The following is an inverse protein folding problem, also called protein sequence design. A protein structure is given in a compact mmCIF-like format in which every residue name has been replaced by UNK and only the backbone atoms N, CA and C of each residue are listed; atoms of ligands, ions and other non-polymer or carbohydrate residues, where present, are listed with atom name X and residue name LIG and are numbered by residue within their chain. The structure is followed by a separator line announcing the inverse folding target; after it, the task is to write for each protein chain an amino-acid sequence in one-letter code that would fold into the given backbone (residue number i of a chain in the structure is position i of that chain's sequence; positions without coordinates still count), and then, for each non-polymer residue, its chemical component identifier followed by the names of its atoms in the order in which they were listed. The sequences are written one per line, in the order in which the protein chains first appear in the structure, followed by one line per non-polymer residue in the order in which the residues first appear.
data_IF_146112481030
#
_entry.id   IF_146112481030
#
_cell.length_a   1.000
_cell.length_b   1.000
_cell.length_c   1.000
_cell.angle_alpha   90.00
_cell.angle_beta   90.00
_cell.angle_gamma   90.00
#
_symmetry.space_group_name_H-M   'P 1'
#
loop_
_entity.id
_entity.type
_entity.pdbx_description
1 polymer ?
#
# COMPACT_ATOMS: atom_id res chain seq x y z
N UNK A 1 21.85 12.29 -1.64
CA UNK A 1 21.51 12.02 -0.59
C UNK A 1 21.65 11.30 0.37
N UNK A 2 21.70 11.54 1.30
CA UNK A 2 21.97 10.23 2.56
C UNK A 2 20.46 9.30 2.58
N UNK A 3 21.04 7.67 3.08
CA UNK A 3 20.19 6.91 3.29
C UNK A 3 19.93 6.94 4.72
N UNK A 4 18.18 6.43 4.79
CA UNK A 4 17.71 6.58 5.67
C UNK A 4 17.74 5.88 7.21
N UNK A 5 17.97 6.12 8.10
CA UNK A 5 18.02 5.49 9.28
C UNK A 5 17.38 4.60 9.72
N UNK A 6 17.50 3.31 10.31
CA UNK A 6 16.73 2.75 10.57
C UNK A 6 15.71 3.00 11.83
N UNK A 7 14.56 2.59 11.49
CA UNK A 7 13.01 3.44 12.39
C UNK A 7 12.74 4.80 11.71
N UNK A 8 13.64 5.48 10.77
CA UNK A 8 13.20 6.39 10.10
C UNK A 8 11.48 6.30 9.18
N UNK A 9 11.13 7.51 8.76
CA UNK A 9 10.23 7.46 8.06
C UNK A 9 10.45 7.34 7.08
N UNK A 10 9.75 6.22 5.96
CA UNK A 10 9.86 5.79 4.30
C UNK A 10 9.12 6.62 3.39
N UNK A 11 7.87 6.07 4.14
CA UNK A 11 6.53 7.07 3.31
C UNK A 11 5.78 6.81 3.92
N UNK A 12 4.52 8.00 3.54
CA UNK A 12 3.22 7.57 3.66
C UNK A 12 2.41 7.51 2.84
N UNK A 13 1.37 6.77 2.49
CA UNK A 13 0.78 6.17 1.65
C UNK A 13 -0.99 6.22 1.76
N UNK A 14 -1.61 6.05 0.81
CA UNK A 14 -3.44 6.18 1.14
C UNK A 14 -3.41 5.27 -0.42
N UNK A 15 -4.37 4.09 -0.51
CA UNK A 15 -4.97 3.26 -1.07
C UNK A 15 -6.09 3.12 -0.82
N UNK A 16 -6.77 1.57 -1.66
CA UNK A 16 -7.87 0.52 -1.34
C UNK A 16 -7.39 -0.84 -2.03
N UNK A 17 -8.16 -1.39 -1.22
CA UNK A 17 -7.80 -2.95 -1.08
C UNK A 17 -9.12 -3.18 -1.89
N UNK A 18 -9.19 -4.13 -3.19
CA UNK A 18 -10.05 -4.50 -4.17
C UNK A 18 -9.63 -6.17 -3.99
N UNK A 19 -11.34 -6.72 -3.73
CA UNK A 19 -11.42 -8.21 -3.70
C UNK A 19 -12.79 -8.43 -4.78
N UNK A 20 -12.77 -8.81 -5.90
CA UNK A 20 -13.50 -9.19 -6.97
C UNK A 20 -14.53 -10.01 -6.76
N UNK A 21 -14.10 -11.13 -6.02
CA UNK A 21 -15.02 -12.33 -5.42
C UNK A 21 -15.06 -12.55 -4.27
N UNK A 22 -16.22 -12.77 -3.74
CA UNK A 22 -16.63 -12.77 -1.98
C UNK A 22 -15.44 -14.55 -1.76
N UNK A 23 -14.91 -14.09 -0.85
CA UNK A 23 -13.58 -14.76 -0.11
C UNK A 23 -12.26 -15.12 -1.28
N UNK A 24 -12.42 -14.36 -2.25
CA UNK A 24 -11.39 -14.08 -3.31
C UNK A 24 -9.90 -13.30 -2.94
N UNK A 25 -8.98 -13.67 -3.81
CA UNK A 25 -7.89 -12.50 -3.36
C UNK A 25 -7.99 -11.43 -3.53
N UNK A 26 -7.69 -10.91 -2.41
CA UNK A 26 -7.05 -9.40 -2.52
C UNK A 26 -6.57 -8.60 -2.93
N UNK A 27 -5.84 -7.12 -3.72
CA UNK A 27 -4.92 -6.73 -3.80
C UNK A 27 -4.98 -5.51 -3.63
N UNK A 28 -4.26 -4.57 -3.59
CA UNK A 28 -3.74 -3.38 -2.98
C UNK A 28 -3.19 -2.23 -3.87
N UNK A 29 -3.59 -1.23 -4.43
CA UNK A 29 -3.51 -0.09 -5.15
C UNK A 29 -3.52 1.33 -4.39
N UNK A 30 -2.83 1.97 -5.23
CA UNK A 30 -3.04 3.15 -4.76
C UNK A 30 -1.78 4.31 -4.80
N UNK A 31 -0.88 5.22 -4.05
CA UNK A 31 0.09 6.13 -4.46
C UNK A 31 0.41 7.39 -3.05
N UNK A 32 1.96 7.45 -2.90
CA UNK A 32 2.81 7.78 -1.64
C UNK A 32 1.92 9.72 -1.92
N UNK A 33 2.07 9.59 -0.58
CA UNK A 33 1.60 11.17 -0.16
C UNK A 33 3.00 11.54 0.22
N UNK A 34 3.96 11.06 0.77
CA UNK A 34 5.24 11.67 0.99
C UNK A 34 6.40 10.42 1.32
N UNK A 35 7.16 10.83 0.53
CA UNK A 35 8.99 9.80 -0.01
C UNK A 35 9.72 11.03 0.74
N UNK A 36 10.39 11.53 2.01
CA UNK A 36 10.71 11.86 3.03
C UNK A 36 12.56 11.75 2.14
N UNK A 37 13.05 10.92 1.50
CA UNK A 37 13.83 10.96 0.44
C UNK A 37 13.86 11.55 -0.76
N UNK A 38 12.83 12.24 -1.02
CA UNK A 38 12.54 13.01 -2.05
C UNK A 38 12.35 14.81 -1.70
N UNK A 39 13.08 15.48 -2.04
CA UNK A 39 12.59 16.36 -1.82
C UNK A 39 12.23 17.71 -3.15
N UNK A 40 11.37 17.09 -3.42
CA UNK A 40 10.67 17.46 -4.48
C UNK A 40 9.12 17.33 -4.45
N UNK A 41 8.22 18.03 -5.13
CA UNK A 41 7.13 18.11 -5.80
C UNK A 41 6.45 16.45 -5.91
N UNK A 42 5.60 15.63 -5.65
CA UNK A 42 5.47 14.35 -6.10
C UNK A 42 4.14 14.33 -6.76
N UNK A 43 3.55 15.37 -6.89
CA UNK A 43 2.13 16.08 -7.49
C UNK A 43 2.19 16.70 -8.79
N UNK A 44 1.99 16.25 -9.85
CA UNK A 44 1.38 17.40 -10.47
C UNK A 44 -0.07 18.33 -10.82
N UNK A 45 0.06 18.67 -9.95
CA UNK A 45 -0.80 19.99 -8.85
C UNK A 45 -1.30 20.20 -7.84
N UNK A 46 -3.21 19.83 -8.07
CA UNK A 46 -3.46 19.54 -6.75
C UNK A 46 -3.76 18.02 -6.20
N UNK A 47 -2.73 17.29 -4.60
CA UNK A 47 -2.59 15.86 -4.54
C UNK A 47 -4.16 15.18 -4.59
N UNK A 48 -3.55 14.24 -5.55
CA UNK A 48 -4.92 13.71 -5.94
C UNK A 48 -4.71 11.86 -6.20
N UNK A 49 -5.43 11.17 -6.95
CA UNK A 49 -4.66 9.93 -7.15
C UNK A 49 -4.00 10.07 -9.24
N UNK A 50 -4.93 11.08 -9.31
CA UNK A 50 -4.59 10.94 -11.20
C UNK A 50 -3.57 12.61 -11.19
N UNK A 51 -2.54 12.94 -10.05
CA UNK A 51 -1.90 13.54 -10.37
C UNK A 51 -0.85 13.60 -9.09
N UNK A 52 -0.55 11.89 -9.05
CA UNK A 52 0.64 11.44 -8.07
C UNK A 52 1.41 10.66 -9.01
N UNK A 53 2.95 11.23 -9.32
CA UNK A 53 4.00 10.40 -9.82
C UNK A 53 4.52 9.14 -9.75
N UNK A 54 4.16 8.91 -8.30
CA UNK A 54 4.52 7.60 -7.38
C UNK A 54 3.12 7.07 -6.79
N UNK A 55 3.46 6.06 -7.57
CA UNK A 55 2.64 4.76 -7.19
C UNK A 55 2.60 3.23 -7.34
N UNK A 56 1.95 2.56 -6.42
CA UNK A 56 2.34 1.37 -6.10
C UNK A 56 0.97 0.71 -6.47
N UNK A 57 1.26 -0.52 -6.67
CA UNK A 57 0.75 -2.35 -6.53
C UNK A 57 0.83 -3.48 -6.19
N UNK A 58 -0.20 -3.71 -5.38
CA UNK A 58 0.48 -5.27 -4.63
C UNK A 58 0.20 -6.50 -5.59
N UNK A 59 0.38 -7.74 -5.36
CA UNK A 59 -0.25 -8.90 -6.22
C UNK A 59 -0.99 -9.20 -4.97
N UNK A 60 -2.26 -9.80 -6.14
CA UNK A 60 -3.27 -10.70 -5.05
C UNK A 60 -2.54 -11.50 -4.14
N UNK A 61 -3.48 -10.94 -3.07
CA UNK A 61 -3.09 -11.83 -1.58
C UNK A 61 -4.14 -12.90 -1.08
N UNK A 62 -4.43 -13.79 -0.69
CA UNK A 62 -5.37 -14.42 0.45
C UNK A 62 -4.91 -14.70 1.99
N UNK A 63 -5.86 -14.06 2.73
CA UNK A 63 -6.02 -13.90 3.89
C UNK A 63 -6.71 -14.67 4.49
N UNK A 64 -5.80 -15.69 5.31
CA UNK A 64 -6.70 -16.72 6.43
C UNK A 64 -6.84 -16.22 7.82
N UNK A 65 -8.16 -15.83 8.07
CA UNK A 65 -8.98 -15.95 8.92
C UNK A 65 -8.70 -16.49 10.56
N UNK A 66 -8.60 -15.75 11.93
CA UNK A 66 -8.47 -16.53 12.53
C UNK A 66 -9.59 -15.47 13.92
N UNK A 67 -9.91 -15.69 14.69
CA UNK A 67 -11.27 -15.06 15.09
C UNK A 67 -10.05 -15.00 16.91
N UNK A 68 -10.67 -13.92 17.05
CA UNK A 68 -10.27 -13.78 18.65
C UNK A 68 -11.08 -12.82 18.90
N UNK A 69 -12.49 -13.16 19.63
CA UNK A 69 -13.42 -12.56 20.60
C UNK A 69 -14.24 -11.48 18.57
N UNK A 70 -14.00 -10.06 19.31
CA UNK A 70 -14.72 -9.57 18.64
C UNK A 70 -13.27 -8.77 17.39
N UNK A 71 -12.11 -9.37 17.78
CA UNK A 71 -11.16 -9.58 16.68
C UNK A 71 -11.08 -10.47 15.82
N UNK A 72 -11.65 -9.53 14.33
CA UNK A 72 -10.89 -11.08 13.35
C UNK A 72 -9.35 -10.55 12.71
N UNK A 73 -8.02 -11.72 12.28
CA UNK A 73 -7.29 -11.29 12.19
C UNK A 73 -7.15 -12.21 10.41
N UNK A 74 -6.82 -11.47 9.73
CA UNK A 74 -6.07 -12.16 8.65
C UNK A 74 -5.27 -12.23 8.72
N UNK A 75 -4.22 -13.43 8.22
CA UNK A 75 -2.86 -13.72 8.10
C UNK A 75 -2.35 -14.33 6.72
N UNK A 76 -1.55 -13.89 6.20
CA UNK A 76 -0.53 -13.62 4.94
C UNK A 76 0.70 -13.50 4.61
N UNK A 77 1.10 -15.26 4.48
CA UNK A 77 2.70 -15.00 4.47
C UNK A 77 3.42 -14.86 3.44
N UNK A 78 2.68 -13.65 2.19
CA UNK A 78 3.23 -14.20 0.98
C UNK A 78 2.81 -13.24 0.39
N UNK A 79 3.52 -12.42 -0.60
CA UNK A 79 2.96 -11.51 -1.19
C UNK A 79 3.99 -10.40 -1.98
N UNK A 80 3.78 -9.69 -2.61
CA UNK A 80 4.81 -8.53 -3.66
C UNK A 80 3.89 -7.09 -3.61
N UNK A 81 4.43 -6.09 -3.23
CA UNK A 81 4.45 -5.23 -4.40
C UNK A 81 5.39 -4.43 -4.72
N UNK A 82 5.17 -3.69 -6.19
CA UNK A 82 5.98 -2.63 -6.65
C UNK A 82 5.42 -1.46 -6.40
N UNK A 83 6.47 -0.73 -6.18
CA UNK A 83 6.65 0.99 -6.68
C UNK A 83 6.75 1.86 -8.12
N UNK A 84 5.71 2.64 -9.03
CA UNK A 84 5.96 2.58 -10.33
C UNK A 84 6.47 4.50 -10.29
N UNK A 85 6.91 4.90 -10.96
CA UNK A 85 7.04 6.09 -11.20
C UNK A 85 5.89 6.36 -12.35
N UNK A 86 5.37 7.68 -12.24
CA UNK A 86 4.43 7.91 -13.59
C UNK A 86 4.74 9.37 -13.85
N UNK A 87 5.43 9.07 -14.67
CA UNK A 87 6.07 10.44 -15.75
C UNK A 87 5.05 11.28 -15.91
N UNK A 88 3.70 10.54 -16.80
CA UNK A 88 2.71 10.99 -16.54
C UNK A 88 1.66 10.46 -15.73
N UNK A 89 0.90 11.35 -14.72
CA UNK A 89 0.07 10.98 -13.56
C UNK A 89 -1.40 10.38 -14.57
N UNK A 90 -1.56 9.30 -14.16
CA UNK A 90 -2.85 8.96 -14.58
C UNK A 90 -3.72 7.75 -13.61
N UNK A 91 -2.85 7.74 -12.39
CA UNK A 91 -4.09 7.06 -11.73
C UNK A 91 -5.50 7.02 -11.46
N UNK A 92 -6.31 5.91 -11.54
CA UNK A 92 -7.56 6.36 -10.70
C UNK A 92 -7.93 5.26 -10.11
N UNK A 93 -8.89 5.55 -8.92
CA UNK A 93 -9.38 3.88 -8.14
C UNK A 93 -10.39 3.72 -9.19
N UNK A 94 -11.06 3.58 -10.13
CA UNK A 94 -12.05 3.54 -11.06
C UNK A 94 -11.44 2.16 -11.58
N UNK A 95 -10.17 2.56 -12.03
CA UNK A 95 -9.34 1.57 -13.03
C UNK A 95 -7.97 1.30 -12.14
N UNK A 96 -8.15 0.53 -11.24
CA UNK A 96 -6.76 0.19 -10.10
C UNK A 96 -5.69 -0.33 -10.81
N UNK A 97 -5.36 -0.63 -11.96
CA UNK A 97 -4.73 -1.47 -12.85
C UNK A 97 -3.91 -0.55 -13.35
N UNK A 98 -4.29 1.23 -13.54
CA UNK A 98 -3.75 2.33 -13.70
C UNK A 98 -2.09 2.60 -12.82
N UNK A 99 -2.43 2.19 -12.02
CA UNK A 99 -1.26 2.83 -10.36
C UNK A 99 0.29 1.84 -10.84
N UNK A 100 0.26 0.62 -11.98
CA UNK A 100 0.88 0.16 -12.26
C UNK A 100 1.47 0.29 -13.71
N UNK A 101 1.10 1.12 -14.36
CA UNK A 101 0.92 1.77 -15.77
C UNK A 101 2.23 2.37 -15.69
N UNK A 102 3.05 2.78 -14.60
CA UNK A 102 4.20 3.43 -14.90
C UNK A 102 5.86 2.47 -14.72
N UNK A 103 6.80 3.29 -14.61
CA UNK A 103 7.86 2.54 -14.57
C UNK A 103 8.23 1.88 -13.36
N UNK A 104 8.29 0.48 -12.92
CA UNK A 104 8.67 -0.23 -11.92
C UNK A 104 9.82 0.29 -11.10
N UNK A 105 10.09 0.89 -10.08
CA UNK A 105 11.12 1.28 -9.60
C UNK A 105 11.52 0.85 -8.53
N UNK A 106 10.72 -0.31 -8.22
CA UNK A 106 11.01 -0.76 -7.28
C UNK A 106 10.25 -2.18 -6.54
N UNK A 107 10.54 -3.43 -5.85
CA UNK A 107 9.46 -4.37 -6.12
C UNK A 107 10.06 -5.06 -4.16
N UNK A 108 8.80 -5.21 -3.59
CA UNK A 108 9.66 -5.67 -2.32
C UNK A 108 8.55 -7.02 -1.90
N UNK A 109 9.05 -7.69 -1.58
CA UNK A 109 8.88 -9.40 -0.69
C UNK A 109 8.44 -8.91 0.47
N UNK A 110 7.47 -9.11 0.93
CA UNK A 110 7.06 -9.69 2.58
C UNK A 110 7.18 -10.47 3.15
N UNK A 111 8.30 -10.10 3.78
CA UNK A 111 9.45 -10.89 4.92
C UNK A 111 9.00 -11.88 5.99
N UNK A 112 7.20 -11.36 6.29
CA UNK A 112 7.01 -11.85 7.51
C UNK A 112 5.55 -12.38 7.37
N UNK A 113 5.00 -12.19 8.17
CA UNK A 113 3.76 -12.32 8.46
C UNK A 113 2.67 -10.98 8.50
N UNK A 114 1.82 -10.68 7.22
CA UNK A 114 0.98 -9.64 6.88
C UNK A 114 -0.47 -9.83 7.92
N UNK A 115 -0.46 -8.86 8.69
CA UNK A 115 -1.84 -9.44 9.91
C UNK A 115 -2.32 -8.18 9.44
N UNK A 116 -3.62 -8.89 9.20
CA UNK A 116 -5.02 -7.65 9.39
C UNK A 116 -5.78 -7.96 10.27
N UNK A 117 -5.82 -7.36 11.33
CA UNK A 117 -6.60 -7.15 12.43
C UNK A 117 -8.05 -6.12 12.46
N UNK A 118 -9.21 -6.46 11.95
CA UNK A 118 -10.81 -6.05 12.35
C UNK A 118 -11.03 -5.90 13.58
N UNK A 119 -11.51 -4.80 14.02
CA UNK A 119 -12.50 -4.89 15.66
C UNK A 119 -13.49 -4.73 14.70
N UNK A 120 -14.80 -5.89 15.75
CA UNK A 120 -16.20 -5.40 15.17
C UNK A 120 -16.81 -5.19 16.35
N UNK A 121 -18.10 -4.73 15.89
CA UNK A 121 -18.90 -4.36 17.36
C UNK A 121 -20.44 -4.95 16.77
N UNK A 122 -21.03 -5.41 17.78
CA UNK A 122 -22.34 -6.65 17.52
C UNK A 122 -23.54 -5.58 17.16
N UNK A 123 -23.76 -5.39 16.23
CA UNK A 123 -25.46 -4.51 15.61
C UNK A 123 -26.53 -5.32 16.26
N UNK A 124 -26.46 -6.34 16.87
CA UNK A 124 -27.80 -7.29 17.14
C UNK A 124 -28.15 -8.15 16.88
N UNK A 125 -27.81 -8.24 15.15
CA UNK A 125 -27.50 -9.23 14.84
C UNK A 125 -26.49 -10.00 13.67
N UNK A 126 -25.25 -9.22 13.22
CA UNK A 126 -24.41 -9.01 12.46
C UNK A 126 -22.40 -8.32 13.14
N UNK A 127 -21.83 -8.45 13.21
CA UNK A 127 -20.74 -7.79 13.72
C UNK A 127 -20.29 -6.66 12.24
N UNK A 128 -20.31 -5.52 13.24
CA UNK A 128 -20.10 -4.08 12.43
C UNK A 128 -18.62 -4.03 12.37
N UNK A 129 -17.88 -3.71 11.32
CA UNK A 129 -16.31 -3.12 11.06
C UNK A 129 -16.58 -1.68 12.32
N UNK A 130 -15.49 -2.05 12.88
CA UNK A 130 -15.16 -0.65 13.78
C UNK A 130 -13.51 0.02 12.42
N UNK A 131 -12.80 -0.52 12.36
CA UNK A 131 -11.41 -0.16 11.74
C UNK A 131 -10.88 -1.65 11.72
N UNK A 132 -10.00 -1.65 10.89
CA UNK A 132 -8.90 -2.53 10.17
C UNK A 132 -7.82 -1.87 10.36
N UNK A 133 -6.50 -2.77 10.99
CA UNK A 133 -5.56 -2.32 10.55
C UNK A 133 -4.72 -3.61 10.07
N UNK A 134 -3.65 -3.19 9.55
CA UNK A 134 -2.78 -4.26 8.69
C UNK A 134 -1.19 -3.71 9.37
N UNK A 135 -0.05 -5.08 9.76
CA UNK A 135 1.55 -4.53 9.61
C UNK A 135 1.94 -5.59 9.29
N UNK A 136 2.82 -5.18 8.37
CA UNK A 136 3.97 -6.01 7.61
C UNK A 136 5.29 -5.66 7.08
N UNK A 137 6.25 -6.43 7.13
CA UNK A 137 7.60 -6.27 7.30
C UNK A 137 8.00 -6.84 5.58
N UNK A 138 8.60 -5.98 4.58
CA UNK A 138 9.24 -6.33 3.60
C UNK A 138 10.50 -6.32 3.11
N UNK A 139 11.70 -6.78 2.31
CA UNK A 139 12.45 -6.66 1.96
C UNK A 139 12.78 -6.46 0.44
N UNK A 140 13.42 -5.65 0.45
CA UNK A 140 13.42 -4.75 -1.28
C UNK A 140 14.24 -5.88 -1.73
N UNK A 141 13.88 -6.65 -2.97
CA UNK A 141 14.48 -7.64 -3.58
C UNK A 141 14.75 -6.92 -5.11
N UNK A 142 14.34 -5.69 -5.42
CA UNK A 142 14.55 -5.21 -6.79
C UNK A 142 13.98 -3.91 -6.48
N UNK A 143 15.26 -3.46 -7.42
CA UNK A 143 15.52 -1.45 -7.15
C UNK A 143 16.01 -0.64 -8.92
N UNK A 144 15.73 -0.32 -9.45
CA UNK A 144 15.59 0.40 -10.85
C UNK A 144 15.86 1.81 -10.32
N UNK A 145 17.51 2.37 -10.17
CA UNK A 145 17.65 3.33 -10.83
C UNK A 145 17.17 4.47 -11.62
N UNK A 146 16.19 5.49 -11.16
CA UNK A 146 15.04 6.40 -12.12
C UNK A 146 15.94 8.00 -11.75
N UNK A 147 15.42 8.66 -12.77
CA UNK A 147 15.36 10.10 -13.02
C UNK A 147 14.46 10.59 -13.27
N UNK A 148 14.05 11.79 -11.17
CA UNK A 148 12.96 12.49 -11.11
C UNK A 148 13.22 13.94 -11.02
N UNK A 149 12.97 15.12 -11.34
CA UNK A 149 12.60 16.72 -10.81
C UNK A 149 13.88 16.69 -10.93
N UNK A 150 14.98 16.47 -12.14
CA UNK A 150 16.59 17.06 -12.38
C UNK A 150 17.69 16.22 -11.31
N UNK A 151 17.12 15.35 -10.81
CA UNK A 151 17.96 14.82 -9.81
C UNK A 151 17.82 12.69 -10.27
N UNK A 152 18.64 12.20 -9.79
CA UNK A 152 18.74 10.54 -10.26
C UNK A 152 18.51 9.92 -8.82
N UNK A 153 18.47 9.25 -8.86
CA UNK A 153 17.69 8.04 -7.61
C UNK A 153 17.58 7.20 -7.72
N UNK A 154 17.58 5.99 -6.62
CA UNK A 154 17.71 4.36 -6.50
C UNK A 154 17.09 4.31 -4.68
N UNK A 155 15.74 3.65 -4.65
CA UNK A 155 15.01 3.20 -3.73
C UNK A 155 15.79 2.48 -2.91
N UNK A 156 16.58 1.44 -3.15
CA UNK A 156 18.06 1.08 -2.83
C UNK A 156 18.72 1.72 -1.64
N UNK A 157 19.14 2.79 -2.07
CA UNK A 157 20.20 3.54 -1.39
C UNK A 157 20.10 4.50 -0.47
N UNK A 158 18.16 4.41 -0.71
CA UNK A 158 17.35 5.86 0.52
C UNK A 158 17.11 4.23 1.83
N UNK A 159 16.35 3.68 1.18
CA UNK A 159 15.83 2.58 2.23
C UNK A 159 16.11 1.30 2.40
N UNK A 160 17.74 1.12 1.69
CA UNK A 160 18.37 -0.29 2.55
C UNK A 160 17.90 -1.51 2.08
N UNK A 161 17.56 -2.24 3.39
CA UNK A 161 16.85 -3.25 2.96
C UNK A 161 15.49 -3.56 2.85
N UNK A 162 14.95 -2.83 3.19
CA UNK A 162 13.44 -3.12 3.48
C UNK A 162 12.74 -1.85 4.22
N UNK A 163 11.37 -2.34 4.80
CA UNK A 163 10.71 -1.63 5.37
C UNK A 163 9.54 -2.45 6.52
N UNK A 164 9.30 -2.06 7.27
CA UNK A 164 8.03 -2.52 8.02
C UNK A 164 6.63 -1.29 7.79
N UNK A 165 5.82 -1.88 7.53
CA UNK A 165 4.58 -0.88 7.32
C UNK A 165 3.30 -1.24 8.22
N UNK A 166 3.00 -0.30 8.42
CA UNK A 166 1.53 0.10 9.43
C UNK A 166 0.84 0.82 8.48
N UNK A 167 -0.64 0.17 8.83
CA UNK A 167 -1.99 0.83 8.02
C UNK A 167 -3.26 0.46 8.98
N UNK A 168 -4.20 1.54 8.69
CA UNK A 168 -5.90 1.55 8.69
C UNK A 168 -6.19 1.95 7.81
N UNK A 169 -7.71 0.55 7.48
CA UNK A 169 -8.21 0.97 6.88
C UNK A 169 -9.85 1.20 7.35
N UNK A 170 -10.45 1.74 6.59
CA UNK A 170 -11.65 2.15 7.00
C UNK A 170 -12.76 1.66 7.07
N UNK A 171 -13.62 1.54 8.38
CA UNK A 171 -14.54 0.62 8.85
C UNK A 171 -15.92 0.69 7.90
N UNK A 172 -15.91 0.72 6.96
CA UNK A 172 -16.62 1.23 5.74
C UNK A 172 -16.52 0.95 4.02
N UNK A 173 -17.03 -0.09 3.58
CA UNK A 173 -16.30 -0.20 2.06
C UNK A 173 -16.60 1.03 1.58
N UNK A 174 -15.85 1.25 -0.07
CA UNK A 174 -16.63 2.30 -0.90
C UNK A 174 -17.82 2.02 -1.45
N UNK A 175 -18.87 2.88 -1.50
CA UNK A 175 -20.12 2.69 -1.77
C UNK A 175 -20.83 3.89 -2.95
N UNK A 176 -21.34 3.52 -4.41
CA UNK A 176 -21.55 2.61 -5.05
C UNK A 176 -19.94 1.55 -5.06
N UNK A 177 -19.85 0.02 -5.20
CA UNK A 177 -18.86 -0.64 -5.46
C UNK A 177 -18.53 -0.47 -6.90
N UNK A 178 -17.21 0.07 -7.18
CA UNK A 178 -16.85 -0.12 -8.44
C UNK A 178 -16.92 -1.13 -9.16
N UNK A 179 -17.25 -1.55 -10.81
CA UNK A 179 -17.64 -2.35 -11.41
C UNK A 179 -16.19 -3.22 -11.46
N UNK A 180 -16.51 -4.54 -11.13
CA UNK A 180 -15.69 -5.70 -11.71
C UNK A 180 -15.37 -6.23 -9.86
N UNK A 181 -15.61 -5.77 -9.13
CA UNK A 181 -15.11 -5.58 -7.26
C UNK A 181 -16.69 -6.35 -6.60
N UNK A 182 -16.67 -6.86 -5.19
CA UNK A 182 -17.65 -7.06 -4.65
C UNK A 182 -16.91 -6.13 -3.44
N UNK A 183 -15.72 -6.10 -3.14
CA UNK A 183 -15.43 -4.90 -1.90
C UNK A 183 -14.26 -4.38 -2.29
N UNK A 184 -14.70 -3.00 -1.68
CA UNK A 184 -13.47 -1.94 -2.16
C UNK A 184 -13.26 -1.29 -0.79
N UNK A 185 -11.84 -1.06 -0.47
CA UNK A 185 -12.01 -0.91 1.21
C UNK A 185 -10.91 0.29 1.00
N UNK A 186 -11.11 1.72 1.62
CA UNK A 186 -9.90 2.75 1.26
C UNK A 186 -8.76 2.34 2.68
N UNK A 187 -7.52 2.69 2.69
CA UNK A 187 -6.76 2.65 4.09
C UNK A 187 -5.49 4.13 3.78
N UNK A 188 -4.92 3.84 4.78
CA UNK A 188 -3.70 4.54 4.65
C UNK A 188 -2.87 4.22 5.61
N UNK A 189 -1.57 4.59 5.26
CA UNK A 189 -0.58 3.84 5.90
C UNK A 189 1.08 4.01 5.76
N UNK A 190 1.55 3.57 6.78
CA UNK A 190 2.98 4.67 7.37
C UNK A 190 3.68 3.49 6.98
N UNK A 191 5.02 3.22 6.49
CA UNK A 191 6.55 2.57 6.65
C UNK A 191 7.51 3.27 7.48
N UNK A 192 8.24 2.64 7.79
CA UNK A 192 9.71 2.53 8.54
C UNK A 192 10.75 2.23 7.68
N UNK A 193 12.07 2.68 7.93
CA UNK A 193 12.87 1.73 7.07
C UNK A 193 13.66 1.02 7.75
N UNK A 194 14.22 0.01 7.17
CA UNK A 194 14.98 -1.25 8.11
C UNK A 194 16.61 -0.82 8.49
N UNK A 195 16.82 0.26 6.98
CA UNK A 195 18.00 0.43 7.10
C UNK A 195 19.22 -0.65 6.57
N UNK A 196 20.46 -0.37 6.40
CA UNK A 196 21.25 -1.61 5.75
C UNK A 196 21.47 -2.78 7.17
#
# INVERSE_FOLDING_TARGET
MPSLLPAELAWYVTGRFYQAEPDGPVADYGYFLHLPFLDVPLFEGPRGEGTAHFTFAARPFQAHGVANGGLQLGVDPVGEFSIYLQRRPEGTFDDPASFARGDCIATFRRASLVVGTTVTQPDGTTAVPLVGTNVFSARLVESTPFDFAGGRHDVAEHLGQGVTQFGTAAGAPVQPTPQGFTLVVPFTGSAIALGR
#
